data_IF_031587826344
#
_entry.id   IF_031587826344
#
_cell.length_a   1.000
_cell.length_b   1.000
_cell.length_c   1.000
_cell.angle_alpha   90.00
_cell.angle_beta   90.00
_cell.angle_gamma   90.00
#
_symmetry.space_group_name_H-M   'P 1'
#
loop_
_entity.id
_entity.type
_entity.pdbx_description
1 polymer ?
#
# COMPACT_ATOMS: atom_id res chain seq x y z
N UNK A 1 -0.26 -31.29 -4.04
CA UNK A 1 0.84 -30.94 -5.99
C UNK A 1 2.23 -30.93 -5.43
N UNK A 2 2.80 -30.71 -3.97
CA UNK A 2 4.36 -30.10 -3.87
C UNK A 2 4.56 -31.49 -3.27
N UNK A 3 4.37 -32.28 -3.19
CA UNK A 3 5.15 -33.59 -2.89
C UNK A 3 5.20 -34.52 -3.98
N UNK A 4 4.16 -34.20 -5.05
CA UNK A 4 4.16 -35.27 -6.50
C UNK A 4 4.59 -34.23 -7.74
N UNK A 5 5.86 -33.19 -7.40
CA UNK A 5 6.57 -32.46 -8.67
C UNK A 5 7.94 -32.59 -8.30
N UNK A 6 8.55 -33.31 -9.48
CA UNK A 6 9.92 -33.60 -9.81
C UNK A 6 10.65 -31.87 -9.77
N UNK A 7 10.10 -31.02 -9.86
CA UNK A 7 10.47 -30.53 -9.98
C UNK A 7 9.87 -29.11 -9.30
N UNK A 8 10.37 -27.64 -8.69
CA UNK A 8 9.83 -26.96 -7.87
C UNK A 8 10.11 -25.37 -8.44
N UNK A 9 9.43 -24.72 -9.10
CA UNK A 9 10.41 -23.41 -9.23
C UNK A 9 9.23 -22.36 -8.41
N UNK A 10 10.28 -21.54 -7.31
CA UNK A 10 9.92 -20.60 -7.47
C UNK A 10 9.58 -18.93 -7.92
N UNK A 11 8.45 -18.54 -9.00
CA UNK A 11 8.57 -17.45 -9.63
C UNK A 11 9.11 -15.99 -8.41
N UNK A 12 9.85 -15.67 -8.61
CA UNK A 12 9.83 -13.68 -8.21
C UNK A 12 9.06 -12.67 -9.07
N UNK A 13 8.43 -11.84 -8.34
CA UNK A 13 8.27 -10.64 -9.04
C UNK A 13 9.16 -9.53 -8.85
N UNK A 14 9.30 -8.18 -9.46
CA UNK A 14 9.82 -7.36 -9.10
C UNK A 14 9.01 -6.47 -8.80
N UNK A 15 9.44 -5.64 -7.68
CA UNK A 15 8.81 -4.36 -7.27
C UNK A 15 8.45 -3.33 -8.16
N UNK A 16 7.49 -2.41 -8.13
CA UNK A 16 7.86 -1.36 -9.04
C UNK A 16 7.97 -0.08 -8.33
N UNK A 17 8.26 -0.42 -6.93
CA UNK A 17 9.15 1.04 -6.15
C UNK A 17 10.10 1.07 -6.05
N UNK A 18 10.86 -0.21 -5.67
CA UNK A 18 12.53 -0.34 -5.44
C UNK A 18 12.91 -1.12 -6.19
N UNK A 19 12.44 -1.69 -7.17
CA UNK A 19 12.70 -2.78 -8.39
C UNK A 19 13.67 -4.03 -7.86
N UNK A 20 13.45 -4.21 -6.25
CA UNK A 20 13.92 -5.42 -5.90
C UNK A 20 13.29 -6.54 -5.81
N UNK A 21 13.49 -7.95 -6.11
CA UNK A 21 12.83 -9.17 -6.39
C UNK A 21 12.29 -9.33 -5.59
N UNK A 22 10.65 -9.82 -5.55
CA UNK A 22 9.94 -10.26 -4.31
C UNK A 22 9.03 -11.54 -4.65
N UNK A 23 8.99 -12.39 -3.18
CA UNK A 23 8.32 -13.59 -3.34
C UNK A 23 7.38 -13.71 -2.93
N UNK A 24 6.33 -12.61 -2.29
CA UNK A 24 5.07 -12.24 -1.25
C UNK A 24 4.67 -10.99 -1.80
N UNK A 25 3.48 -11.09 -1.81
CA UNK A 25 2.04 -9.89 -1.92
C UNK A 25 1.19 -9.75 -0.83
N UNK A 26 1.14 -8.61 -0.50
CA UNK A 26 0.01 -8.39 0.59
C UNK A 26 -0.85 -7.44 0.08
N UNK A 27 -2.12 -7.76 0.75
CA UNK A 27 -3.04 -6.37 0.31
C UNK A 27 -2.75 -5.16 0.88
N UNK A 28 -3.10 -4.06 0.28
CA UNK A 28 -3.03 -2.89 0.53
C UNK A 28 -4.58 -2.37 2.00
N UNK A 29 -5.53 -3.03 1.26
CA UNK A 29 -6.59 -3.18 2.02
C UNK A 29 -6.66 -4.22 3.27
N UNK A 30 -7.61 -3.93 4.19
CA UNK A 30 -7.92 -4.83 5.48
C UNK A 30 -8.66 -6.05 5.00
N UNK A 31 -9.26 -6.16 3.84
CA UNK A 31 -10.33 -6.98 3.39
C UNK A 31 -9.62 -8.34 3.71
N UNK A 32 -10.15 -9.43 4.44
CA UNK A 32 -9.95 -10.83 4.76
C UNK A 32 -10.63 -11.88 3.78
N UNK A 33 -11.48 -11.17 2.44
CA UNK A 33 -11.76 -11.95 1.61
C UNK A 33 -10.38 -13.39 1.11
N UNK A 34 -10.86 -14.36 0.75
CA UNK A 34 -9.37 -15.04 0.56
C UNK A 34 -9.34 -14.98 -1.39
N UNK A 35 -10.86 -14.71 -2.03
CA UNK A 35 -10.55 -14.62 -3.40
C UNK A 35 -10.61 -13.50 -3.61
N UNK A 36 -10.10 -12.31 -4.49
CA UNK A 36 -9.86 -11.21 -4.72
C UNK A 36 -9.13 -11.25 -6.07
N UNK A 37 -9.68 -10.55 -7.60
CA UNK A 37 -8.79 -10.86 -8.55
C UNK A 37 -8.87 -9.48 -8.56
N UNK A 38 -7.30 -8.46 -8.39
CA UNK A 38 -6.95 -7.69 -8.94
C UNK A 38 -5.84 -7.44 -9.18
N UNK A 39 -5.37 -5.99 -9.60
CA UNK A 39 -3.96 -5.88 -9.96
C UNK A 39 -2.68 -5.34 -8.92
N UNK A 40 -1.87 -4.52 -9.47
CA UNK A 40 -0.77 -3.81 -8.32
C UNK A 40 -1.34 -2.77 -7.92
N UNK A 41 -2.56 -2.62 -8.08
CA UNK A 41 -3.03 -1.41 -7.13
C UNK A 41 -3.67 -1.75 -6.12
N UNK A 42 -4.22 -3.15 -5.79
CA UNK A 42 -4.37 -3.63 -4.15
C UNK A 42 -3.66 -4.17 -3.49
N UNK A 43 -2.41 -4.80 -4.41
CA UNK A 43 -1.23 -6.13 -3.42
C UNK A 43 0.04 -5.19 -3.76
N UNK A 44 1.07 -5.24 -3.06
CA UNK A 44 2.37 -4.69 -2.36
C UNK A 44 3.09 -5.52 -1.74
N UNK A 45 4.13 -5.78 -2.06
CA UNK A 45 5.56 -6.29 -1.26
C UNK A 45 5.52 -5.79 0.69
N UNK A 46 5.65 -6.72 1.18
CA UNK A 46 6.18 -6.67 2.52
C UNK A 46 6.61 -5.68 3.03
N UNK A 47 8.06 -5.44 2.96
CA UNK A 47 8.58 -4.08 3.12
C UNK A 47 7.87 -2.87 3.06
N UNK A 48 7.37 -2.19 1.67
CA UNK A 48 6.60 -1.35 1.78
C UNK A 48 5.11 -1.23 2.47
N UNK A 49 4.33 -2.42 2.18
CA UNK A 49 3.57 -2.19 3.64
C UNK A 49 3.98 -1.53 4.95
N UNK A 50 4.67 -2.15 5.23
CA UNK A 50 5.42 -2.17 6.63
C UNK A 50 5.54 -0.59 6.95
N UNK A 51 6.71 0.06 6.10
CA UNK A 51 6.78 1.48 5.83
C UNK A 51 5.82 2.43 5.66
N UNK A 52 4.42 1.97 4.62
CA UNK A 52 3.29 2.71 4.65
C UNK A 52 2.48 2.60 5.70
N UNK A 53 1.97 1.64 6.71
CA UNK A 53 1.63 1.70 7.53
C UNK A 53 2.08 2.58 8.92
N UNK A 54 3.55 2.54 9.06
CA UNK A 54 4.05 3.37 9.75
C UNK A 54 3.56 5.19 9.25
N UNK A 55 4.06 5.39 7.98
CA UNK A 55 3.49 6.37 7.76
C UNK A 55 2.49 6.86 7.83
N UNK A 56 1.21 6.42 7.72
CA UNK A 56 -0.27 6.31 7.93
C UNK A 56 -0.75 6.58 9.06
N UNK A 57 -0.29 5.51 9.75
CA UNK A 57 -0.13 6.06 11.27
C UNK A 57 0.09 7.12 11.88
N UNK A 58 1.29 7.29 11.78
CA UNK A 58 1.92 8.65 11.71
C UNK A 58 1.25 10.19 11.51
N UNK A 59 0.78 9.98 10.12
CA UNK A 59 -0.11 10.68 9.41
C UNK A 59 -1.64 11.34 10.56
N UNK A 60 -1.78 10.27 10.81
CA UNK A 60 -3.13 10.27 11.61
C UNK A 60 -2.74 10.88 12.86
N UNK A 61 -1.77 10.51 13.84
CA UNK A 61 -1.02 11.45 14.89
C UNK A 61 -1.18 12.88 14.81
N UNK A 62 -0.32 12.89 13.91
CA UNK A 62 0.13 14.37 13.20
C UNK A 62 -1.70 15.00 13.06
N UNK A 63 -2.21 14.58 12.47
CA UNK A 63 -3.49 14.97 12.11
C UNK A 63 -4.31 15.51 13.69
N UNK A 64 -4.52 14.00 13.98
CA UNK A 64 -5.18 14.26 15.29
C UNK A 64 -4.76 15.30 15.98
N UNK A 65 -2.70 15.83 16.51
CA UNK A 65 -2.65 16.78 17.36
C UNK A 65 -2.88 17.98 16.59
N UNK A 66 -3.45 18.67 15.02
CA UNK A 66 -3.65 19.61 14.40
C UNK A 66 -5.20 19.87 14.81
N UNK A 67 -6.03 18.80 15.29
CA UNK A 67 -7.53 19.52 15.60
C UNK A 67 -7.65 19.32 16.48
N UNK A 68 -6.88 20.05 17.48
CA UNK A 68 -7.07 21.21 18.65
C UNK A 68 -6.60 22.52 18.08
N UNK A 69 -6.13 23.14 17.14
CA UNK A 69 -5.47 24.29 16.86
C UNK A 69 -5.61 24.24 14.70
N UNK A 70 -7.21 25.03 14.67
CA UNK A 70 -7.44 26.14 13.22
C UNK A 70 -8.33 25.10 11.99
N UNK A 71 -9.37 25.28 12.52
CA UNK A 71 -10.58 24.99 11.28
C UNK A 71 -10.43 26.20 9.98
N UNK A 72 -9.19 26.12 9.74
CA UNK A 72 -9.10 26.70 8.35
C UNK A 72 -8.51 25.82 7.32
N UNK A 73 -8.13 25.39 7.13
CA UNK A 73 -7.65 24.36 6.08
C UNK A 73 -8.29 23.08 5.14
N UNK A 74 -9.16 23.33 5.30
CA UNK A 74 -10.28 22.52 4.22
C UNK A 74 -9.83 22.83 3.00
N UNK A 75 -9.82 23.92 2.82
CA UNK A 75 -9.65 25.25 1.55
C UNK A 75 -8.17 25.03 0.71
N UNK A 76 -7.17 23.81 0.81
CA UNK A 76 -6.03 24.04 0.86
C UNK A 76 -5.58 22.78 -0.13
N UNK A 77 -5.99 21.96 0.35
CA UNK A 77 -5.51 20.61 -0.16
C UNK A 77 -6.64 20.23 -1.59
N UNK A 78 -7.85 21.13 -2.20
CA UNK A 78 -8.32 20.83 -3.23
C UNK A 78 -8.09 21.50 -3.96
N UNK A 79 -7.04 22.95 -4.09
CA UNK A 79 -6.97 24.09 -4.80
C UNK A 79 -5.29 23.66 -6.09
N UNK A 80 -5.18 21.92 -5.68
CA UNK A 80 -3.79 21.55 -6.77
C UNK A 80 -3.94 20.34 -8.01
N UNK A 81 -5.81 20.06 -7.38
CA UNK A 81 -5.91 19.00 -8.31
C UNK A 81 -6.92 19.13 -9.54
N UNK A 82 -7.61 20.36 -9.71
CA UNK A 82 -8.54 20.48 -10.47
C UNK A 82 -7.51 21.95 -11.67
N UNK A 83 -6.65 22.27 -12.02
CA UNK A 83 -5.54 23.08 -12.11
C UNK A 83 -4.82 22.37 -13.86
N UNK A 84 -5.18 21.04 -13.82
CA UNK A 84 -4.12 20.23 -15.10
C UNK A 84 -5.56 18.79 -15.43
N UNK A 85 -6.44 19.48 -15.73
CA UNK A 85 -7.03 18.56 -16.98
C UNK A 85 -8.58 19.22 -17.11
#
# INVERSE_FOLDING_TARGET
MIQAAESLTKLKARCDLCGKRVSFTLKKTDETEREQVAGADVYIHRHHYASGQVLKETAKAALQTHTTQCGSLYYVFTCRFQALM
#
